data_IF_939822226293
#
_entry.id   IF_939822226293
#
_cell.length_a   1.000
_cell.length_b   1.000
_cell.length_c   1.000
_cell.angle_alpha   90.00
_cell.angle_beta   90.00
_cell.angle_gamma   90.00
#
_symmetry.space_group_name_H-M   'P 1'
#
loop_
_entity.id
_entity.type
_entity.pdbx_description
1 polymer ?
#
# COMPACT_ATOMS: atom_id res chain seq x y z
N UNK A 1 -55.61 27.86 34.39
CA UNK A 1 -55.76 26.88 33.62
C UNK A 1 -54.32 26.02 33.37
N UNK A 2 -54.12 25.17 33.21
CA UNK A 2 -53.16 24.52 33.41
C UNK A 2 -53.28 23.36 32.27
N UNK A 3 -52.41 23.22 31.59
CA UNK A 3 -52.60 22.13 30.46
C UNK A 3 -51.65 21.02 30.33
N UNK A 4 -51.47 19.93 30.99
CA UNK A 4 -50.95 18.68 30.65
C UNK A 4 -50.99 18.33 29.29
N UNK A 5 -49.59 18.35 28.49
CA UNK A 5 -50.32 17.34 26.87
C UNK A 5 -49.73 16.00 27.11
N UNK A 6 -49.77 15.17 28.32
CA UNK A 6 -49.41 13.41 28.09
C UNK A 6 -50.26 12.93 28.17
N UNK A 7 -51.23 13.00 27.41
CA UNK A 7 -52.74 11.31 27.68
C UNK A 7 -52.53 11.25 26.24
N UNK A 8 -51.70 10.15 25.71
CA UNK A 8 -52.46 9.17 25.13
C UNK A 8 -51.60 7.73 25.02
N UNK A 9 -52.33 6.78 25.41
CA UNK A 9 -51.69 5.49 25.71
C UNK A 9 -52.49 4.67 24.44
N UNK A 10 -51.05 4.00 23.63
CA UNK A 10 -51.79 3.42 22.19
C UNK A 10 -50.43 1.66 22.04
N UNK A 11 -50.99 1.38 23.51
CA UNK A 11 -50.27 -0.01 23.56
C UNK A 11 -51.06 -1.12 22.97
N UNK A 12 -51.41 -1.11 21.67
CA UNK A 12 -51.94 -2.40 21.09
C UNK A 12 -50.45 -3.61 20.76
N UNK A 13 -50.69 -5.15 21.05
CA UNK A 13 -49.69 -5.54 20.73
C UNK A 13 -50.40 -6.78 19.41
N UNK A 14 -50.00 -5.98 18.19
CA UNK A 14 -50.19 -6.83 17.03
C UNK A 14 -48.94 -7.94 17.15
N UNK A 15 -49.75 -8.81 17.34
CA UNK A 15 -48.63 -10.23 17.10
C UNK A 15 -49.49 -10.57 16.21
N UNK A 16 -48.73 -10.00 15.33
CA UNK A 16 -49.06 -10.47 13.57
C UNK A 16 -48.20 -11.65 13.26
N UNK A 17 -48.22 -12.69 13.78
CA UNK A 17 -47.16 -13.94 13.53
C UNK A 17 -47.34 -14.52 11.75
N UNK A 18 -46.92 -13.40 11.42
CA UNK A 18 -46.18 -13.48 9.61
C UNK A 18 -45.24 -14.64 10.26
N UNK A 19 -45.74 -16.11 9.83
CA UNK A 19 -45.34 -17.73 9.56
C UNK A 19 -44.79 -17.49 8.49
N UNK A 20 -43.61 -16.47 7.99
CA UNK A 20 -42.63 -16.79 6.55
C UNK A 20 -42.15 -18.18 6.94
N UNK A 21 -42.52 -18.62 5.73
CA UNK A 21 -42.20 -20.03 5.08
C UNK A 21 -40.74 -19.67 4.98
N UNK A 22 -39.65 -19.88 6.20
CA UNK A 22 -38.42 -20.09 5.84
C UNK A 22 -38.13 -21.74 5.43
N UNK A 23 -38.38 -21.11 3.70
CA UNK A 23 -37.85 -22.07 3.04
C UNK A 23 -36.14 -22.30 3.09
N UNK A 24 -36.05 -23.09 3.09
CA UNK A 24 -34.39 -23.79 4.04
C UNK A 24 -33.53 -23.03 2.37
N UNK A 25 -32.71 -21.92 2.83
CA UNK A 25 -32.35 -21.13 1.96
C UNK A 25 -30.81 -22.44 1.53
N UNK A 26 -31.54 -23.13 0.23
CA UNK A 26 -30.87 -23.63 -0.42
C UNK A 26 -29.20 -23.69 -0.45
N UNK A 27 -28.31 -23.81 0.66
CA UNK A 27 -26.45 -23.61 0.73
C UNK A 27 -26.66 -24.04 -0.56
N UNK A 28 -26.29 -23.78 -1.72
CA UNK A 28 -25.89 -24.31 -3.13
C UNK A 28 -24.46 -24.00 -2.75
N UNK A 29 -23.65 -24.85 -2.73
CA UNK A 29 -22.58 -25.44 -2.89
C UNK A 29 -21.91 -25.15 -4.50
N UNK A 30 -21.40 -23.98 -4.10
CA UNK A 30 -21.26 -23.53 -5.49
C UNK A 30 -20.07 -24.29 -6.31
N UNK A 31 -20.54 -25.28 -7.15
CA UNK A 31 -19.45 -26.10 -8.05
C UNK A 31 -18.19 -25.20 -8.13
N UNK A 32 -16.65 -25.96 -8.26
CA UNK A 32 -15.45 -25.71 -7.90
C UNK A 32 -15.49 -24.51 -8.75
N UNK A 33 -15.03 -23.10 -8.79
CA UNK A 33 -14.68 -22.33 -9.37
C UNK A 33 -13.77 -22.12 -10.47
N UNK A 34 -13.67 -21.56 -11.16
CA UNK A 34 -12.71 -21.76 -12.39
C UNK A 34 -11.47 -21.00 -11.90
N UNK A 35 -10.45 -21.15 -12.57
CA UNK A 35 -8.94 -20.68 -12.10
C UNK A 35 -9.09 -18.95 -11.75
N UNK A 36 -9.80 -18.74 -12.70
CA UNK A 36 -10.27 -16.69 -13.29
C UNK A 36 -10.97 -16.57 -12.28
N UNK A 37 -12.05 -17.19 -11.82
CA UNK A 37 -13.05 -16.80 -10.70
C UNK A 37 -12.32 -16.33 -9.38
N UNK A 38 -11.07 -17.77 -9.14
CA UNK A 38 -10.33 -17.26 -8.00
C UNK A 38 -9.21 -16.67 -7.39
N UNK A 39 -8.73 -15.65 -8.37
CA UNK A 39 -7.85 -14.67 -9.21
C UNK A 39 -9.16 -13.43 -8.65
N UNK A 40 -10.17 -13.77 -9.34
CA UNK A 40 -10.93 -12.47 -9.04
C UNK A 40 -11.05 -12.04 -7.65
N UNK A 41 -11.91 -13.48 -6.87
CA UNK A 41 -12.57 -13.04 -5.65
C UNK A 41 -11.22 -13.09 -4.83
N UNK A 42 -10.05 -13.36 -4.80
CA UNK A 42 -8.55 -13.15 -4.58
C UNK A 42 -8.73 -11.59 -4.56
N UNK A 43 -8.69 -10.96 -5.81
CA UNK A 43 -8.16 -9.68 -5.91
C UNK A 43 -9.27 -8.65 -5.29
N UNK A 44 -10.63 -9.20 -5.31
CA UNK A 44 -11.77 -8.35 -4.54
C UNK A 44 -11.52 -8.48 -3.07
N UNK A 45 -11.37 -9.93 -2.69
CA UNK A 45 -11.36 -9.96 -1.08
C UNK A 45 -9.93 -8.84 -0.65
N UNK A 46 -8.42 -8.65 -1.14
CA UNK A 46 -7.63 -8.01 -1.00
C UNK A 46 -7.99 -6.56 -1.30
N UNK A 47 -8.81 -6.04 -2.08
CA UNK A 47 -8.94 -4.82 -1.99
C UNK A 47 -10.06 -4.39 -0.63
N UNK A 48 -10.58 -5.47 -0.77
CA UNK A 48 -11.38 -4.75 0.95
C UNK A 48 -10.89 -4.86 1.46
N UNK A 49 -10.00 -5.72 2.31
CA UNK A 49 -9.15 -5.30 3.31
C UNK A 49 -8.00 -4.06 3.37
N UNK A 50 -7.53 -3.75 2.24
CA UNK A 50 -6.85 -2.28 1.96
C UNK A 50 -7.63 -1.12 2.21
N UNK A 51 -8.89 -1.12 1.61
CA UNK A 51 -9.71 -0.30 2.16
C UNK A 51 -10.53 -0.16 3.43
N UNK A 52 -10.55 -1.28 4.00
CA UNK A 52 -10.95 -1.13 5.47
C UNK A 52 -9.79 -0.62 6.30
N UNK A 53 -8.62 -1.24 6.23
CA UNK A 53 -7.17 -0.84 6.69
C UNK A 53 -7.28 0.77 6.57
N UNK A 54 -7.39 1.54 5.39
CA UNK A 54 -6.65 2.56 4.89
C UNK A 54 -7.97 3.57 5.46
N UNK A 55 -9.44 3.41 5.56
CA UNK A 55 -10.58 3.60 6.08
C UNK A 55 -10.29 3.95 7.36
N UNK A 56 -9.54 2.71 8.11
CA UNK A 56 -9.30 2.96 9.77
C UNK A 56 -8.08 3.99 10.06
N UNK A 57 -7.80 3.72 9.34
CA UNK A 57 -6.25 4.66 8.96
C UNK A 57 -6.55 6.27 9.23
N UNK A 58 -7.29 6.81 8.00
CA UNK A 58 -8.07 7.65 8.09
C UNK A 58 -8.45 8.32 8.99
N UNK A 59 -9.82 7.57 9.62
CA UNK A 59 -10.47 7.55 10.51
C UNK A 59 -9.28 8.08 11.87
N UNK A 60 -8.59 7.53 11.91
CA UNK A 60 -7.15 7.83 13.33
C UNK A 60 -6.37 9.01 13.23
N UNK A 61 -6.33 9.36 11.80
CA UNK A 61 -5.87 10.52 11.69
C UNK A 61 -6.02 11.62 11.57
N UNK A 62 -7.89 11.34 11.56
CA UNK A 62 -8.66 12.41 12.20
C UNK A 62 -9.05 12.94 13.26
N UNK A 63 -8.61 11.61 14.17
CA UNK A 63 -8.80 12.10 15.36
C UNK A 63 -7.82 12.41 16.10
N UNK A 64 -6.54 12.72 15.56
CA UNK A 64 -5.14 13.08 16.10
C UNK A 64 -5.67 14.79 16.42
N UNK A 65 -5.32 14.92 17.76
CA UNK A 65 -5.17 16.17 17.86
C UNK A 65 -4.46 16.96 16.61
N UNK A 66 -4.69 18.11 15.66
CA UNK A 66 -4.26 19.27 15.10
C UNK A 66 -3.32 19.69 15.75
N UNK A 67 -1.94 19.19 16.18
CA UNK A 67 -0.89 19.58 16.91
C UNK A 67 -0.31 21.00 15.60
N UNK A 68 -0.83 20.97 15.23
CA UNK A 68 0.10 22.33 14.00
C UNK A 68 -0.56 23.50 14.36
N UNK A 69 -0.68 24.21 15.49
CA UNK A 69 -0.59 25.40 16.04
C UNK A 69 -0.18 25.68 16.78
N UNK A 70 0.20 24.78 18.29
CA UNK A 70 0.70 24.98 19.58
C UNK A 70 2.30 25.23 19.69
N UNK A 71 2.96 24.27 18.89
CA UNK A 71 4.18 24.13 18.44
C UNK A 71 5.31 25.19 18.33
N UNK A 72 5.12 25.92 16.92
CA UNK A 72 5.20 27.12 16.19
C UNK A 72 4.71 28.55 17.24
N UNK A 73 4.72 28.57 18.40
CA UNK A 73 4.50 29.62 19.39
C UNK A 73 5.37 29.15 20.12
N UNK A 74 6.04 28.07 20.70
CA UNK A 74 6.81 27.64 21.47
C UNK A 74 8.37 27.76 21.39
N UNK A 75 8.81 28.10 19.63
CA UNK A 75 9.80 28.10 19.20
C UNK A 75 10.79 29.30 19.82
N UNK A 76 10.04 30.44 20.53
CA UNK A 76 10.61 31.80 21.10
C UNK A 76 10.70 31.66 22.14
N UNK A 77 11.38 30.58 23.20
CA UNK A 77 11.75 30.07 24.39
C UNK A 77 12.74 29.29 24.17
N UNK A 78 13.96 29.69 24.58
CA UNK A 78 15.34 28.95 24.49
C UNK A 78 15.19 27.75 25.77
N UNK A 79 13.92 26.63 25.29
CA UNK A 79 14.28 25.57 25.95
C UNK A 79 15.25 24.33 25.18
N UNK A 80 16.20 23.30 25.97
CA UNK A 80 16.64 22.49 24.72
C UNK A 80 15.65 21.40 24.49
N UNK A 81 15.36 21.50 23.31
CA UNK A 81 14.64 20.56 22.82
C UNK A 81 14.88 18.96 23.16
N UNK A 82 14.00 18.68 24.39
CA UNK A 82 14.14 17.24 24.43
C UNK A 82 13.29 16.47 23.26
N UNK A 83 13.82 15.97 22.70
CA UNK A 83 13.16 14.89 21.62
C UNK A 83 13.07 13.53 22.46
N UNK A 84 11.38 14.09 23.12
CA UNK A 84 10.42 12.95 23.30
C UNK A 84 10.34 12.02 22.08
N UNK A 85 11.17 11.09 21.44
CA UNK A 85 10.45 10.17 20.75
C UNK A 85 9.20 9.87 20.91
N UNK A 86 8.21 10.29 20.08
CA UNK A 86 6.86 9.84 20.37
C UNK A 86 6.17 8.65 19.90
N UNK A 87 6.11 7.58 20.95
CA UNK A 87 6.84 6.26 20.12
C UNK A 87 5.49 5.66 19.92
N UNK A 88 4.68 6.50 20.50
CA UNK A 88 2.97 5.99 20.00
C UNK A 88 2.23 7.08 18.30
N UNK A 89 3.64 7.12 18.25
CA UNK A 89 3.29 8.24 16.19
C UNK A 89 3.58 6.98 15.76
N UNK A 90 2.12 6.08 15.12
CA UNK A 90 2.12 5.39 14.44
C UNK A 90 2.25 5.65 12.61
N UNK A 91 2.29 7.55 12.60
CA UNK A 91 2.51 7.67 11.18
C UNK A 91 3.69 8.56 10.91
N UNK A 92 4.75 8.23 11.41
CA UNK A 92 6.06 8.89 11.27
C UNK A 92 7.10 7.85 9.94
N UNK A 93 5.99 7.20 9.49
CA UNK A 93 6.34 6.40 8.02
C UNK A 93 6.51 4.84 7.84
N UNK A 94 6.66 4.48 9.78
CA UNK A 94 6.59 2.87 9.58
C UNK A 94 5.52 2.32 9.14
N UNK A 95 4.68 2.61 8.81
CA UNK A 95 3.35 1.98 7.90
C UNK A 95 3.49 2.97 6.19
N UNK A 96 3.32 2.02 5.33
CA UNK A 96 3.46 2.23 4.34
C UNK A 96 2.22 1.09 3.13
N UNK A 97 2.06 2.10 2.15
CA UNK A 97 1.43 1.41 0.81
C UNK A 97 2.02 0.60 -0.16
N UNK A 98 1.92 -0.22 -0.29
CA UNK A 98 3.02 -0.77 -1.89
C UNK A 98 2.34 -0.85 -2.98
N UNK A 99 2.78 -0.06 -3.51
CA UNK A 99 1.96 -0.04 -5.22
C UNK A 99 2.54 -1.41 -6.00
N UNK A 100 1.88 -0.84 -7.18
CA UNK A 100 1.88 -1.92 -8.73
C UNK A 100 3.32 -1.88 -9.24
N UNK A 101 3.89 -1.17 -9.00
CA UNK A 101 5.18 -0.12 -9.65
C UNK A 101 6.17 -1.05 -8.76
N UNK A 102 5.83 -1.64 -7.36
CA UNK A 102 6.82 -1.79 -6.27
C UNK A 102 7.36 -0.41 -5.42
N UNK A 103 6.56 0.35 -6.13
CA UNK A 103 7.05 1.47 -4.81
C UNK A 103 6.66 1.56 -3.42
N UNK A 104 7.64 1.92 -2.74
CA UNK A 104 6.99 1.95 -1.23
C UNK A 104 6.58 3.31 -0.59
N UNK A 105 5.20 3.61 -0.59
CA UNK A 105 5.39 5.21 0.17
C UNK A 105 4.68 4.64 1.87
N UNK A 106 5.26 5.30 2.26
CA UNK A 106 5.43 6.13 3.49
C UNK A 106 3.54 6.57 4.12
N UNK A 107 3.30 6.44 4.62
CA UNK A 107 2.31 6.99 5.37
C UNK A 107 2.51 8.07 6.99
N UNK A 108 2.37 9.44 6.58
CA UNK A 108 2.29 10.04 7.61
C UNK A 108 0.51 10.72 7.45
N UNK A 109 -0.24 10.89 6.55
CA UNK A 109 -1.66 11.03 6.44
C UNK A 109 -2.30 10.13 5.56
N UNK A 110 -3.77 10.10 5.45
CA UNK A 110 -4.43 9.11 4.71
C UNK A 110 -5.74 10.18 4.71
N UNK A 111 -6.20 9.99 3.48
CA UNK A 111 -7.34 10.64 3.59
C UNK A 111 -8.35 10.35 1.75
N UNK A 112 -9.76 9.62 2.22
CA UNK A 112 -10.60 9.48 1.34
C UNK A 112 -10.76 10.58 0.16
N UNK A 113 -10.31 10.67 -1.00
CA UNK A 113 -10.89 11.79 -1.78
C UNK A 113 -12.14 11.90 -2.39
N UNK A 114 -12.53 10.46 -2.30
CA UNK A 114 -13.54 10.13 -3.67
C UNK A 114 -13.99 8.79 -3.66
N UNK A 115 -15.35 8.42 -2.78
CA UNK A 115 -16.15 7.37 -2.98
C UNK A 115 -16.88 7.25 -4.61
N UNK A 116 -17.36 7.34 -5.42
CA UNK A 116 -18.18 6.99 -6.49
C UNK A 116 -18.54 5.58 -6.37
N UNK A 117 -19.50 5.22 -6.15
CA UNK A 117 -20.82 4.45 -5.90
C UNK A 117 -21.69 4.93 -7.49
N UNK A 118 -21.88 3.64 -8.00
CA UNK A 118 -22.83 3.88 -9.29
C UNK A 118 -24.12 4.15 -8.97
N UNK A 119 -25.01 4.97 -9.24
CA UNK A 119 -26.47 4.96 -9.14
C UNK A 119 -26.76 4.36 -10.56
N UNK A 120 -27.06 2.94 -10.06
CA UNK A 120 -27.50 1.85 -11.18
C UNK A 120 -29.05 1.03 -10.39
N UNK A 121 -29.68 0.68 -11.63
CA UNK A 121 -30.32 0.07 -11.52
C UNK A 121 -30.57 -1.61 -10.65
N UNK A 122 -31.06 -2.52 -9.72
CA UNK A 122 -30.46 -3.65 -9.15
C UNK A 122 -29.26 -4.44 -10.06
N UNK A 123 -29.43 -4.98 -11.18
CA UNK A 123 -28.42 -6.08 -11.53
C UNK A 123 -27.03 -5.53 -11.96
N UNK A 124 -26.91 -3.66 -12.03
CA UNK A 124 -25.47 -3.25 -11.96
C UNK A 124 -24.98 -3.30 -11.01
N UNK A 125 -25.62 -3.15 -9.89
CA UNK A 125 -25.07 -3.03 -8.40
C UNK A 125 -24.39 -4.05 -7.58
N UNK A 126 -24.70 -5.35 -8.49
CA UNK A 126 -23.96 -6.35 -8.32
C UNK A 126 -22.05 -6.13 -8.76
N UNK A 127 -22.08 -6.01 -10.10
CA UNK A 127 -20.97 -5.51 -10.76
C UNK A 127 -20.31 -4.08 -10.09
N UNK A 128 -21.02 -3.17 -10.11
CA UNK A 128 -20.60 -2.09 -9.31
C UNK A 128 -20.01 -1.66 -7.67
N UNK A 129 -21.45 -2.82 -7.16
CA UNK A 129 -20.37 -2.92 -5.54
C UNK A 129 -19.08 -3.30 -5.89
N UNK A 130 -18.81 -3.96 -7.00
CA UNK A 130 -17.33 -4.52 -6.96
C UNK A 130 -16.05 -4.06 -7.17
N UNK A 131 -16.70 -2.09 -7.45
CA UNK A 131 -16.04 -1.69 -8.35
C UNK A 131 -16.41 -0.07 -8.17
N UNK A 132 -16.51 0.10 -6.34
CA UNK A 132 -16.49 1.46 -5.85
C UNK A 132 -14.76 2.19 -5.89
N UNK A 133 -14.92 2.66 -6.87
CA UNK A 133 -13.52 3.62 -6.83
C UNK A 133 -13.09 4.09 -6.11
N UNK A 134 -12.12 4.15 -4.97
CA UNK A 134 -12.22 4.88 -3.75
C UNK A 134 -10.96 5.52 -4.15
N UNK A 135 -10.56 6.32 -4.00
CA UNK A 135 -9.48 7.13 -4.64
C UNK A 135 -8.84 7.49 -2.44
N UNK A 136 -7.70 7.21 -3.01
CA UNK A 136 -7.21 7.69 -1.45
C UNK A 136 -5.56 9.34 -1.91
N UNK A 137 -6.01 9.81 -0.59
CA UNK A 137 -4.60 10.89 -0.29
C UNK A 137 -4.11 10.05 0.34
N UNK A 138 -2.48 9.86 0.04
CA UNK A 138 -1.35 9.55 1.27
C UNK A 138 -0.05 10.66 1.66
N UNK A 139 -0.34 11.63 2.56
CA UNK A 139 0.93 12.28 2.90
C UNK A 139 1.83 11.11 3.10
N UNK A 140 3.05 12.01 2.66
CA UNK A 140 4.37 11.22 3.31
C UNK A 140 4.67 11.79 4.25
N UNK A 141 5.59 11.56 5.24
CA UNK A 141 6.07 12.43 6.07
C UNK A 141 7.49 13.16 6.04
N UNK A 142 7.83 13.18 4.24
CA UNK A 142 8.30 14.71 3.84
C UNK A 142 7.74 15.40 3.68
N UNK A 143 6.01 15.41 3.62
CA UNK A 143 5.14 16.22 3.02
C UNK A 143 4.95 16.29 1.50
N UNK A 144 5.30 14.76 1.09
CA UNK A 144 4.67 14.60 -0.32
C UNK A 144 3.30 13.92 -0.46
N UNK A 145 2.69 14.36 -1.42
CA UNK A 145 1.30 14.06 -1.63
C UNK A 145 0.88 13.19 -2.87
N UNK A 146 0.53 11.98 -2.80
CA UNK A 146 0.06 10.63 -3.28
C UNK A 146 -1.18 10.73 -3.50
N UNK A 147 -1.87 10.59 -5.09
CA UNK A 147 -3.51 10.17 -5.12
C UNK A 147 -3.35 9.14 -5.84
N UNK A 148 -3.87 8.03 -5.18
CA UNK A 148 -3.77 6.61 -5.49
C UNK A 148 -5.01 6.10 -5.55
N UNK A 149 -6.24 5.39 -6.75
CA UNK A 149 -7.03 4.55 -6.59
C UNK A 149 -6.56 3.20 -5.71
N UNK A 150 -7.50 2.59 -5.36
CA UNK A 150 -7.00 1.95 -4.52
C UNK A 150 -6.77 0.18 -5.53
N UNK A 151 -7.26 0.33 -6.55
CA UNK A 151 -6.40 -0.96 -7.44
C UNK A 151 -4.83 -0.56 -7.55
N UNK A 152 -4.53 0.68 -7.19
CA UNK A 152 -3.01 0.92 -7.99
C UNK A 152 -2.10 0.38 -6.76
N UNK A 153 -2.98 -0.04 -5.07
CA UNK A 153 -2.34 -0.71 -3.99
C UNK A 153 -2.23 -1.96 -3.84
N UNK A 154 -1.32 -2.70 -4.37
CA UNK A 154 -1.08 -4.55 -3.82
C UNK A 154 -1.35 -4.60 -2.49
N UNK A 155 -0.54 -3.82 -1.43
CA UNK A 155 -0.35 -4.40 0.03
C UNK A 155 -0.06 -3.34 0.50
N UNK A 156 -0.28 -3.71 2.15
CA UNK A 156 0.03 -2.94 3.47
C UNK A 156 1.29 -3.09 3.95
N UNK A 157 2.61 -2.10 3.97
CA UNK A 157 3.30 -2.84 4.79
C UNK A 157 3.95 -1.95 6.20
N UNK A 158 4.16 -2.85 7.11
CA UNK A 158 4.41 -1.79 8.66
C UNK A 158 6.15 -2.37 9.28
N UNK A 159 6.49 -1.59 9.26
CA UNK A 159 8.00 -1.74 9.98
C UNK A 159 7.68 -2.01 11.34
N UNK A 160 8.26 -2.61 12.34
CA UNK A 160 8.58 -2.80 13.37
C UNK A 160 9.71 -1.90 13.85
N UNK A 161 9.05 -0.85 15.28
CA UNK A 161 10.23 -0.05 15.83
C UNK A 161 11.72 -0.83 16.06
N UNK A 162 11.89 -2.25 16.51
CA UNK A 162 13.16 -2.70 16.17
C UNK A 162 13.48 -2.74 15.27
N UNK A 163 12.71 -3.39 13.84
CA UNK A 163 13.58 -3.42 12.69
C UNK A 163 13.86 -1.53 12.53
N UNK A 164 13.25 -0.93 12.70
CA UNK A 164 13.75 0.47 12.29
C UNK A 164 14.63 1.00 12.85
N UNK A 165 14.86 0.64 14.17
CA UNK A 165 16.22 1.07 14.87
C UNK A 165 17.28 0.09 14.69
N UNK A 166 17.27 -1.18 14.05
CA UNK A 166 18.04 -1.66 13.07
C UNK A 166 18.32 -1.17 11.93
N UNK A 167 17.53 -0.69 11.07
CA UNK A 167 18.04 -0.02 9.95
C UNK A 167 18.61 1.53 10.27
N UNK A 168 18.45 2.16 11.14
CA UNK A 168 19.00 3.60 11.78
C UNK A 168 20.29 3.24 12.15
N UNK A 169 20.78 2.14 13.05
CA UNK A 169 21.81 1.59 13.52
C UNK A 169 22.83 1.40 12.19
N UNK A 170 22.27 1.01 11.25
CA UNK A 170 22.83 0.23 9.94
C UNK A 170 23.46 1.54 9.28
N UNK A 171 22.80 2.51 9.02
CA UNK A 171 22.69 3.34 8.11
C UNK A 171 23.89 4.85 8.93
N UNK A 172 23.88 4.41 10.14
CA UNK A 172 24.97 5.54 10.99
C UNK A 172 26.33 4.32 11.07
N UNK A 173 25.98 3.36 10.58
CA UNK A 173 27.46 2.41 10.62
C UNK A 173 27.97 2.95 9.35
N UNK A 174 27.37 2.37 8.35
CA UNK A 174 28.15 3.70 7.05
C UNK A 174 29.06 4.61 7.24
N UNK A 175 28.14 5.75 7.71
CA UNK A 175 28.86 7.09 7.73
C UNK A 175 29.98 7.34 8.53
N UNK A 176 30.35 5.94 9.33
CA UNK A 176 31.55 6.25 10.20
C UNK A 176 32.49 5.08 9.33
N UNK A 177 33.14 5.79 8.74
CA UNK A 177 34.44 5.12 7.58
C UNK A 177 35.26 3.93 8.46
N UNK A 178 34.59 2.82 8.77
CA UNK A 178 35.13 1.89 8.60
C UNK A 178 35.35 0.65 7.55
N UNK A 179 36.26 1.18 6.75
CA UNK A 179 36.16 -0.35 5.84
C UNK A 179 35.89 -1.72 6.25
N UNK A 180 34.75 -1.93 6.81
CA UNK A 180 34.68 -4.09 6.94
C UNK A 180 33.88 -4.22 5.59
N UNK A 181 34.83 -5.14 5.29
CA UNK A 181 35.29 -5.72 3.74
C UNK A 181 33.86 -6.82 4.08
N UNK A 182 33.07 -6.86 3.40
CA UNK A 182 32.26 -8.02 3.10
C UNK A 182 30.56 -7.81 4.07
N UNK A 183 30.06 -7.27 4.75
CA UNK A 183 28.79 -7.17 4.91
C UNK A 183 27.91 -5.83 4.34
N UNK A 184 27.39 -6.69 3.40
CA UNK A 184 26.49 -6.00 2.57
C UNK A 184 24.96 -6.88 3.10
N UNK A 185 24.21 -5.88 3.39
CA UNK A 185 23.11 -6.10 4.06
C UNK A 185 22.29 -7.48 3.69
N UNK A 186 21.54 -8.67 3.58
CA UNK A 186 21.15 -9.86 3.06
C UNK A 186 20.01 -8.90 2.46
N UNK A 187 19.87 -8.82 0.93
CA UNK A 187 18.74 -8.51 0.51
C UNK A 187 19.37 -7.55 -0.56
N UNK A 188 20.75 -6.79 -0.46
CA UNK A 188 21.37 -5.80 -1.19
C UNK A 188 21.90 -6.50 -1.79
N UNK A 189 23.21 -7.61 -1.51
CA UNK A 189 24.14 -8.54 -2.62
C UNK A 189 23.65 -8.93 -3.85
N UNK A 190 22.35 -9.28 -3.77
CA UNK A 190 21.37 -10.03 -5.04
C UNK A 190 21.47 -8.92 -6.00
N UNK A 191 20.59 -7.75 -5.82
CA UNK A 191 20.55 -6.83 -6.51
C UNK A 191 22.16 -6.09 -7.15
N UNK A 192 22.71 -5.94 -6.69
CA UNK A 192 24.38 -5.68 -6.69
C UNK A 192 25.06 -6.25 -7.32
N UNK A 193 24.90 -7.82 -7.68
CA UNK A 193 25.55 -9.18 -8.20
C UNK A 193 24.77 -8.46 -9.48
N UNK A 194 23.35 -8.51 -10.10
CA UNK A 194 23.24 -8.51 -11.55
C UNK A 194 23.64 -6.75 -12.00
N UNK A 195 24.06 -6.57 -11.07
CA UNK A 195 24.59 -4.58 -12.14
C UNK A 195 25.77 -5.10 -12.04
N UNK A 196 27.01 -5.70 -11.61
CA UNK A 196 28.32 -6.22 -11.61
C UNK A 196 28.69 -7.36 -12.78
N UNK A 197 27.66 -7.98 -12.74
CA UNK A 197 28.08 -9.10 -14.07
C UNK A 197 27.31 -8.46 -15.49
N UNK A 198 26.66 -7.45 -15.65
CA UNK A 198 26.17 -6.40 -16.93
C UNK A 198 27.54 -5.88 -17.43
N UNK A 199 28.58 -5.25 -16.46
CA UNK A 199 29.55 -4.98 -16.97
C UNK A 199 30.89 -5.74 -17.30
N UNK A 200 30.65 -6.76 -16.74
CA UNK A 200 31.70 -8.31 -17.01
C UNK A 200 31.19 -8.92 -18.61
N UNK A 201 30.82 -8.13 -19.50
CA UNK A 201 30.85 -8.64 -20.98
C UNK A 201 31.35 -7.87 -21.32
N UNK A 202 32.71 -8.48 -21.48
CA UNK A 202 34.28 -8.57 -22.42
C UNK A 202 33.46 -7.88 -23.87
N UNK A 203 33.89 -6.58 -24.08
CA UNK A 203 34.15 -6.34 -25.91
C UNK A 203 34.66 -7.66 -26.19
N UNK A 204 33.93 -8.16 -27.33
CA UNK A 204 34.71 -8.81 -28.32
C UNK A 204 36.38 -8.67 -28.94
N UNK A 205 37.13 -9.53 -28.41
CA UNK A 205 38.11 -9.18 -29.45
C UNK A 205 37.58 -9.57 -31.10
N UNK A 206 37.73 -7.97 -31.82
CA UNK A 206 37.62 -8.15 -32.98
C UNK A 206 38.27 -9.09 -33.86
N UNK A 207 37.89 -10.23 -34.50
CA UNK A 207 38.05 -11.29 -35.14
C UNK A 207 39.57 -10.86 -35.90
N UNK A 208 40.87 -11.56 -35.95
CA UNK A 208 41.82 -11.34 -36.85
C UNK A 208 41.25 -12.15 -38.09
N UNK A 209 40.96 -10.96 -39.15
CA UNK A 209 40.53 -11.63 -40.76
C UNK A 209 41.95 -12.77 -41.09
N UNK A 210 41.79 -14.24 -41.07
CA UNK A 210 42.66 -14.52 -41.83
C UNK A 210 42.87 -14.50 -43.27
N UNK A 211 44.23 -13.46 -43.67
CA UNK A 211 44.55 -13.56 -44.71
C UNK A 211 45.00 -14.88 -45.97
N UNK A 212 44.04 -14.56 -46.66
CA UNK A 212 44.21 -16.04 -47.45
C UNK A 212 44.87 -15.44 -48.84
N UNK A 213 46.85 -15.63 -48.58
CA UNK A 213 46.88 -15.71 -49.42
C UNK A 213 47.16 -17.20 -50.24
N UNK A 214 46.21 -16.65 -51.53
CA UNK A 214 46.48 -17.35 -52.52
C UNK A 214 46.95 -17.06 -54.16
N UNK A 215 47.92 -17.29 -54.03
CA UNK A 215 49.32 -16.79 -55.44
C UNK A 215 49.58 -18.49 -56.72
N UNK A 216 49.50 -17.53 -57.60
CA UNK A 216 49.48 -18.86 -58.73
C UNK A 216 49.00 -19.95 -59.02
N UNK A 217 48.67 -19.74 -60.66
CA UNK A 217 49.34 -19.20 -62.01
C UNK A 217 48.83 -20.38 -62.78
N UNK A 218 49.32 -19.74 -63.97
CA UNK A 218 49.41 -20.06 -65.34
C UNK A 218 47.81 -20.72 -66.21
N UNK A 219 47.75 -20.04 -67.38
CA UNK A 219 48.53 -20.25 -68.29
C UNK A 219 48.85 -21.80 -69.02
N UNK A 220 47.71 -22.04 -70.20
CA UNK A 220 48.76 -22.32 -71.31
C UNK A 220 47.80 -22.59 -72.35
N UNK A 221 48.11 -23.16 -73.43
CA UNK A 221 47.75 -23.21 -74.62
C UNK A 221 46.72 -23.74 -75.16
#
# INVERSE_FOLDING_TARGET
MSHDPYANIGIGPRQDTVRRNAQPVGVHHAQPQSMQDAIAARSLFWLNVMREILTSLASESLRRPQLEASDLLQAAGDVESVEYEDEDNMFDGRLAVLTHAGERIPIADVQPIMTAGPNTTGDERELSMTVECTVFQITTPTGEIFTLPLEEMRGFHALTPQLMDRIKQSARGQEIGVSSDGAEPFGFAAFTSLAKNATVRQPGKSGEVPEHEDSRSGEKK
#
